data_IF_860274545546
#
_entry.id   IF_860274545546
#
_cell.length_a   1.000
_cell.length_b   1.000
_cell.length_c   1.000
_cell.angle_alpha   90.00
_cell.angle_beta   90.00
_cell.angle_gamma   90.00
#
_symmetry.space_group_name_H-M   'P 1'
#
loop_
_entity.id
_entity.type
_entity.pdbx_description
1 polymer ?
#
# COMPACT_ATOMS: atom_id res chain seq x y z
N UNK A 1 -14.84 -8.56 13.85
CA UNK A 1 -14.73 -7.83 13.02
C UNK A 1 -13.40 -7.52 13.09
N UNK A 2 -13.33 -7.59 11.45
CA UNK A 2 -11.65 -7.64 11.10
C UNK A 2 -10.97 -5.88 11.30
N UNK A 3 -9.97 -5.67 12.27
CA UNK A 3 -9.52 -4.54 12.16
C UNK A 3 -9.10 -3.81 10.85
N UNK A 4 -8.69 -2.50 10.63
CA UNK A 4 -8.24 -1.83 9.85
C UNK A 4 -7.11 -2.13 9.13
N UNK A 5 -6.01 -2.65 10.31
CA UNK A 5 -4.82 -3.29 9.70
C UNK A 5 -4.83 -4.87 9.35
N UNK A 6 -5.71 -5.62 9.93
CA UNK A 6 -6.27 -6.72 8.91
C UNK A 6 -6.55 -6.61 7.76
N UNK A 7 -7.26 -5.68 6.87
CA UNK A 7 -7.75 -5.39 5.79
C UNK A 7 -6.37 -5.24 4.82
N UNK A 8 -5.52 -4.04 5.99
CA UNK A 8 -3.88 -3.82 4.56
C UNK A 8 -3.20 -5.34 4.74
N UNK A 9 -3.38 -6.15 5.54
CA UNK A 9 -2.59 -7.66 5.12
C UNK A 9 -3.33 -8.10 4.05
N UNK A 10 -4.53 -8.24 4.37
CA UNK A 10 -5.38 -9.37 3.10
C UNK A 10 -5.28 -8.53 2.01
N UNK A 11 -5.27 -7.12 1.64
CA UNK A 11 -5.04 -6.45 0.69
C UNK A 11 -3.50 -6.79 -0.12
N UNK A 12 -2.55 -6.41 0.49
CA UNK A 12 -1.07 -6.55 0.43
C UNK A 12 -0.85 -8.03 -0.16
N UNK A 13 -1.36 -9.08 0.71
CA UNK A 13 -1.50 -10.97 0.16
C UNK A 13 -2.23 -10.87 -1.58
N UNK A 14 -3.07 -10.13 -1.41
CA UNK A 14 -3.87 -10.59 -2.88
C UNK A 14 -3.05 -9.71 -3.83
N UNK A 15 -2.89 -8.70 -3.90
CA UNK A 15 -1.49 -7.97 -4.38
C UNK A 15 -0.17 -8.51 -4.56
N UNK A 16 0.38 -9.30 -3.88
CA UNK A 16 1.84 -10.45 -3.96
C UNK A 16 1.16 -11.45 -5.00
N UNK A 17 -0.04 -12.30 -4.72
CA UNK A 17 -1.01 -13.15 -5.01
C UNK A 17 -1.38 -12.88 -6.90
N UNK A 18 -1.53 -11.43 -6.70
CA UNK A 18 -1.81 -11.50 -8.10
C UNK A 18 -0.61 -11.09 -9.45
N UNK A 19 0.28 -10.27 -8.49
CA UNK A 19 1.87 -10.40 -8.90
C UNK A 19 2.33 -11.84 -9.51
N UNK A 20 2.49 -12.44 -8.71
CA UNK A 20 2.96 -14.04 -8.68
C UNK A 20 2.04 -14.45 -10.13
N UNK A 21 0.36 -14.63 -10.17
CA UNK A 21 -0.01 -15.10 -11.08
C UNK A 21 -0.03 -14.50 -12.38
N UNK A 22 0.37 -13.18 -12.23
CA UNK A 22 0.81 -12.65 -13.94
C UNK A 22 1.88 -13.04 -14.22
N UNK A 23 3.22 -13.30 -13.56
CA UNK A 23 4.55 -13.83 -14.02
C UNK A 23 4.64 -15.46 -13.86
N UNK A 24 3.40 -16.04 -13.43
CA UNK A 24 3.32 -17.43 -13.80
C UNK A 24 2.36 -17.77 -15.42
N UNK A 25 1.47 -16.51 -15.65
CA UNK A 25 0.32 -16.41 -17.27
C UNK A 25 2.06 -16.22 -18.09
N UNK A 26 2.66 -15.18 -17.55
CA UNK A 26 3.45 -14.61 -18.84
C UNK A 26 5.24 -16.07 -18.77
N UNK A 27 5.19 -16.51 -17.46
CA UNK A 27 6.28 -17.84 -17.70
C UNK A 27 5.49 -18.63 -18.92
N UNK A 28 4.30 -19.18 -19.14
CA UNK A 28 3.64 -20.16 -19.62
C UNK A 28 3.65 -19.22 -20.74
N UNK A 29 3.08 -18.01 -21.36
CA UNK A 29 3.29 -17.42 -22.80
C UNK A 29 4.71 -17.57 -23.37
N UNK A 30 5.64 -16.93 -22.62
CA UNK A 30 7.24 -17.40 -23.03
C UNK A 30 7.62 -18.82 -23.59
N UNK A 31 7.22 -19.79 -22.48
CA UNK A 31 7.38 -20.95 -22.71
C UNK A 31 6.47 -21.52 -24.34
N UNK A 32 5.30 -21.37 -24.63
CA UNK A 32 4.18 -21.67 -25.56
C UNK A 32 5.16 -20.83 -26.81
N UNK A 33 5.13 -19.69 -26.89
CA UNK A 33 6.28 -18.64 -27.63
C UNK A 33 7.61 -18.98 -27.98
N UNK A 34 8.42 -20.12 -27.13
CA UNK A 34 9.58 -20.17 -27.52
C UNK A 34 9.25 -21.89 -28.55
N UNK A 35 8.53 -22.64 -27.86
CA UNK A 35 8.20 -23.89 -28.50
C UNK A 35 7.85 -23.54 -29.80
N UNK A 36 7.15 -22.48 -30.07
CA UNK A 36 6.55 -22.17 -31.20
C UNK A 36 7.49 -21.49 -32.42
N UNK A 37 8.28 -20.98 -31.35
CA UNK A 37 9.42 -19.88 -32.51
C UNK A 37 10.56 -21.67 -32.76
N UNK A 38 10.67 -22.46 -31.88
CA UNK A 38 11.26 -23.49 -32.16
C UNK A 38 10.58 -24.23 -33.42
N UNK A 39 9.49 -24.02 -33.66
CA UNK A 39 8.67 -25.17 -34.53
C UNK A 39 8.11 -24.34 -36.11
N UNK A 40 8.47 -23.07 -35.82
CA UNK A 40 8.21 -22.07 -36.99
C UNK A 40 7.23 -21.26 -37.23
N UNK A 41 6.19 -21.83 -36.55
CA UNK A 41 4.85 -21.31 -36.09
C UNK A 41 4.61 -20.27 -35.40
N UNK A 42 4.85 -18.72 -36.15
CA UNK A 42 4.47 -17.72 -35.66
C UNK A 42 2.96 -17.23 -36.51
N UNK A 43 1.58 -17.72 -35.49
CA UNK A 43 1.06 -16.93 -36.40
C UNK A 43 0.96 -15.16 -35.52
N UNK A 44 0.75 -14.15 -36.58
CA UNK A 44 0.30 -12.85 -36.37
C UNK A 44 -0.46 -12.55 -35.78
N UNK A 45 -0.50 -12.09 -34.31
CA UNK A 45 -1.62 -11.95 -33.45
C UNK A 45 -1.60 -11.34 -31.83
N UNK A 46 -0.33 -12.25 -31.63
CA UNK A 46 -0.17 -12.42 -29.94
C UNK A 46 0.73 -11.14 -29.45
N UNK A 47 0.27 -9.95 -28.84
CA UNK A 47 0.97 -8.97 -28.09
C UNK A 47 2.33 -9.59 -27.78
N UNK A 48 3.66 -8.84 -28.42
CA UNK A 48 4.79 -9.43 -27.80
C UNK A 48 5.13 -8.93 -26.44
N UNK A 49 6.11 -10.35 -26.40
CA UNK A 49 5.97 -10.55 -24.47
C UNK A 49 6.41 -9.16 -23.45
N UNK A 50 7.24 -8.31 -24.71
CA UNK A 50 7.63 -6.94 -23.89
C UNK A 50 6.39 -6.03 -23.37
N UNK A 51 5.69 -5.86 -24.22
CA UNK A 51 4.38 -5.84 -23.57
C UNK A 51 3.35 -5.39 -22.19
N UNK A 52 3.39 -6.74 -22.08
CA UNK A 52 2.72 -7.03 -20.66
C UNK A 52 3.80 -6.65 -19.50
N UNK A 53 5.40 -6.76 -19.76
CA UNK A 53 6.51 -6.38 -19.41
C UNK A 53 6.78 -4.32 -18.93
N UNK A 54 5.77 -3.65 -20.00
CA UNK A 54 5.93 -2.48 -19.67
C UNK A 54 5.06 -2.40 -18.80
N UNK A 55 3.32 -2.77 -18.76
CA UNK A 55 2.16 -2.52 -18.25
C UNK A 55 2.80 -2.86 -16.55
N UNK A 56 3.51 -3.96 -16.73
CA UNK A 56 3.82 -4.15 -15.23
C UNK A 56 4.50 -3.29 -14.46
N UNK A 57 5.62 -2.51 -14.93
CA UNK A 57 6.33 -2.13 -14.80
C UNK A 57 5.39 -0.54 -14.45
N UNK A 58 4.62 -0.03 -15.41
CA UNK A 58 3.86 1.21 -15.04
C UNK A 58 2.75 0.87 -14.04
N UNK A 59 2.41 -0.11 -13.93
CA UNK A 59 1.56 -0.40 -12.34
C UNK A 59 1.92 -0.27 -11.15
N UNK A 60 3.36 -0.86 -11.24
CA UNK A 60 4.65 -0.66 -10.18
C UNK A 60 4.91 0.90 -9.39
N UNK A 61 5.13 1.98 -10.64
CA UNK A 61 5.27 3.34 -10.59
C UNK A 61 4.10 3.52 -9.85
N UNK A 62 2.75 3.49 -10.33
CA UNK A 62 1.82 4.02 -9.63
C UNK A 62 1.46 3.50 -8.62
N UNK A 63 1.76 2.24 -8.51
CA UNK A 63 1.79 1.55 -6.47
C UNK A 63 2.60 2.62 -5.67
N UNK A 64 3.49 2.15 -6.21
CA UNK A 64 4.55 3.42 -5.59
C UNK A 64 4.00 4.56 -5.47
N UNK A 65 4.09 5.69 -6.02
CA UNK A 65 3.44 6.72 -6.02
C UNK A 65 1.84 7.02 -5.30
N UNK A 66 0.74 6.10 -5.38
CA UNK A 66 0.09 6.00 -4.45
C UNK A 66 0.54 6.18 -2.62
N UNK A 67 1.66 4.77 -2.39
CA UNK A 67 2.72 4.28 -1.34
C UNK A 67 3.16 5.99 -0.77
N UNK A 68 3.77 6.38 -1.64
CA UNK A 68 4.58 7.41 -1.05
C UNK A 68 3.68 8.93 -0.79
N UNK A 69 2.32 8.69 -1.84
CA UNK A 69 1.46 10.09 -1.63
C UNK A 69 0.85 9.49 0.11
N UNK A 70 0.20 8.85 0.32
CA UNK A 70 -0.75 7.67 1.65
C UNK A 70 0.96 8.39 2.64
N UNK A 71 1.65 8.21 2.66
CA UNK A 71 2.86 8.36 3.68
C UNK A 71 3.22 9.86 4.60
N UNK A 72 2.95 10.51 3.70
CA UNK A 72 2.79 12.13 4.01
C UNK A 72 1.71 12.66 4.86
N UNK A 73 0.29 11.76 5.17
CA UNK A 73 -0.71 11.99 6.44
C UNK A 73 -0.10 11.50 7.30
N UNK A 74 1.33 11.00 8.11
CA UNK A 74 1.60 11.04 8.69
C UNK A 74 2.48 12.26 9.28
N UNK A 75 1.35 13.21 9.99
CA UNK A 75 2.04 14.45 10.84
C UNK A 75 2.20 13.88 12.10
N UNK A 76 3.37 13.22 12.49
CA UNK A 76 3.72 13.20 13.88
C UNK A 76 3.55 14.83 14.47
N UNK A 77 2.52 15.21 14.89
CA UNK A 77 1.97 16.32 15.91
C UNK A 77 3.24 15.92 16.93
N UNK A 78 4.32 16.32 17.10
CA UNK A 78 5.23 16.06 18.68
C UNK A 78 4.31 16.69 19.52
N UNK A 79 3.52 15.78 20.04
CA UNK A 79 2.83 16.35 21.10
C UNK A 79 3.73 16.17 22.54
N UNK A 80 3.35 17.36 23.17
CA UNK A 80 4.53 17.70 24.17
C UNK A 80 4.31 16.63 25.56
N UNK A 81 5.50 16.47 26.34
CA UNK A 81 5.11 15.45 27.56
C UNK A 81 4.43 16.25 28.35
N UNK A 82 3.38 14.82 28.74
CA UNK A 82 2.29 14.83 29.40
C UNK A 82 1.03 15.30 29.03
N UNK A 83 1.06 15.64 27.98
CA UNK A 83 0.11 15.65 27.06
C UNK A 83 -0.53 14.28 26.32
N UNK A 84 -1.99 14.34 26.34
CA UNK A 84 -1.75 12.81 25.89
C UNK A 84 -3.64 12.94 25.09
N UNK A 85 -4.07 11.73 23.82
CA UNK A 85 -5.25 12.36 23.46
C UNK A 85 -6.54 11.67 24.53
N UNK A 86 -7.62 12.79 23.89
CA UNK A 86 -9.25 13.12 24.44
C UNK A 86 -9.49 11.82 24.76
N UNK A 87 -10.29 10.86 25.50
CA UNK A 87 -10.53 9.55 25.04
C UNK A 87 -12.11 9.99 24.05
N UNK A 88 -12.75 11.14 24.52
CA UNK A 88 -13.93 11.33 23.97
C UNK A 88 -14.06 12.36 22.76
N UNK A 89 -12.91 13.13 22.47
CA UNK A 89 -12.64 13.90 21.05
C UNK A 89 -11.16 13.46 20.70
N UNK A 90 -11.86 13.74 19.42
CA UNK A 90 -10.00 13.16 18.77
C UNK A 90 -9.02 14.47 18.50
N UNK A 91 -9.83 15.74 18.54
CA UNK A 91 -9.36 16.84 18.23
C UNK A 91 -8.48 17.72 19.40
N UNK A 92 -8.47 17.04 20.45
CA UNK A 92 -8.06 17.80 21.59
C UNK A 92 -7.05 16.55 22.07
N UNK A 93 -6.22 17.20 23.01
CA UNK A 93 -5.50 16.30 23.98
C UNK A 93 -5.99 16.40 25.31
N UNK A 94 -5.69 16.29 26.64
CA UNK A 94 -5.66 16.01 27.89
C UNK A 94 -4.45 15.83 28.52
N UNK A 95 -4.29 16.84 30.09
CA UNK A 95 -3.03 16.91 30.73
C UNK A 95 -3.01 15.82 31.34
N UNK A 96 -2.14 14.91 31.99
CA UNK A 96 -1.61 14.15 32.76
C UNK A 96 -0.64 14.63 33.66
N UNK A 97 -0.65 15.29 35.22
CA UNK A 97 0.37 15.69 35.47
C UNK A 97 1.20 14.77 36.25
N UNK A 98 1.39 13.26 35.98
CA UNK A 98 2.15 12.15 36.73
C UNK A 98 1.54 11.61 37.28
N UNK A 99 0.62 11.76 38.15
CA UNK A 99 -0.35 11.58 39.18
C UNK A 99 -1.84 11.12 38.99
N UNK A 100 -2.86 12.01 38.10
CA UNK A 100 -3.80 11.89 37.67
C UNK A 100 -3.96 13.02 36.65
N UNK A 101 -5.56 12.64 36.16
CA UNK A 101 -6.07 13.16 34.69
C UNK A 101 -6.49 14.56 35.37
N UNK A 102 -5.53 15.90 34.65
CA UNK A 102 -6.10 17.09 35.08
C UNK A 102 -7.60 17.48 34.06
N UNK A 103 -7.99 18.45 34.09
CA UNK A 103 -9.11 19.02 33.37
C UNK A 103 -8.57 20.09 32.34
N UNK A 104 -7.23 20.18 32.47
CA UNK A 104 -6.51 20.94 30.96
C UNK A 104 -6.65 20.45 29.86
N UNK A 105 -7.55 20.67 28.93
CA UNK A 105 -7.48 20.56 27.71
C UNK A 105 -6.65 21.46 26.62
N UNK A 106 -6.21 20.87 25.44
CA UNK A 106 -5.24 21.72 24.40
C UNK A 106 -6.12 21.44 23.08
N UNK A 107 -6.48 21.96 21.87
CA UNK A 107 -6.76 21.63 20.58
C UNK A 107 -5.33 21.15 20.00
N UNK A 108 -5.31 20.26 19.41
CA UNK A 108 -4.37 19.27 18.68
C UNK A 108 -3.77 19.93 17.53
N UNK A 109 -4.99 21.07 16.85
CA UNK A 109 -4.39 21.82 15.54
C UNK A 109 -3.70 23.19 15.90
N UNK A 110 -3.56 23.24 17.17
CA UNK A 110 -3.06 24.77 17.48
C UNK A 110 -1.37 24.83 17.81
N UNK A 111 -0.79 23.61 17.44
CA UNK A 111 0.29 23.69 17.70
C UNK A 111 0.65 23.57 16.48
#
# INVERSE_FOLDING_TARGET
MITRRGWVWILGLLGAASIAWGFRLQSNANFDNAVRGYLGVRERGTAAPWVFGILGAVLLVIALGIVIAGSRQQVTTTIPMGWHDHPDDPTKLRYHDGNSWTNRTADKTAQ
#
